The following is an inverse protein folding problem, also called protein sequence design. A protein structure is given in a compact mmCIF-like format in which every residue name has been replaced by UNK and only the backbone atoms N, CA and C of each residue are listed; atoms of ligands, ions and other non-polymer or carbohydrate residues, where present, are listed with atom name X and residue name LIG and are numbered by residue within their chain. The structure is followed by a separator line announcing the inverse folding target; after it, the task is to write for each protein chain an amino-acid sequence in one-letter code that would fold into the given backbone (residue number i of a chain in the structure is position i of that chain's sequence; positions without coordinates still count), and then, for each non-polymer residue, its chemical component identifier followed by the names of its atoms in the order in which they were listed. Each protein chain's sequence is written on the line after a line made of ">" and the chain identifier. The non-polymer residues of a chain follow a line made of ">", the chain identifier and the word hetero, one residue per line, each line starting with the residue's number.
data_IF_333563816021
#
_entry.id   IF_333563816021
#
_cell.length_a   1.000
_cell.length_b   1.000
_cell.length_c   1.000
_cell.angle_alpha   90.00
_cell.angle_beta   90.00
_cell.angle_gamma   90.00
#
_symmetry.space_group_name_H-M   'P 1'
#
loop_
_entity.id
_entity.type
_entity.pdbx_description
1 polymer ?
#
# COMPACT_ATOMS: atom_id res chain seq x y z
N UNK A 1 3.89 6.54 -17.27
CA UNK A 1 3.60 6.30 -18.45
C UNK A 1 2.50 6.87 -19.32
N UNK A 2 2.32 7.48 -20.37
CA UNK A 2 0.76 8.08 -20.88
C UNK A 2 0.20 7.07 -21.49
N UNK A 3 -0.18 6.05 -21.91
CA UNK A 3 -0.30 5.30 -22.33
C UNK A 3 -0.93 4.08 -20.87
N UNK A 4 -2.08 3.82 -20.59
CA UNK A 4 -2.45 3.04 -19.16
C UNK A 4 -2.21 1.42 -19.46
N UNK A 5 -1.20 0.95 -18.27
CA UNK A 5 -0.81 0.17 -18.27
C UNK A 5 -1.48 -1.21 -18.61
N UNK A 6 -2.96 -1.70 -18.84
CA UNK A 6 -3.70 -2.96 -18.99
C UNK A 6 -3.31 -2.59 -20.94
N UNK A 7 -3.03 -1.59 -21.67
CA UNK A 7 -3.20 -1.52 -23.08
C UNK A 7 -1.63 -2.15 -23.45
N UNK A 8 -0.35 -2.39 -22.22
CA UNK A 8 1.09 -3.17 -22.58
C UNK A 8 0.73 -4.29 -22.71
N UNK A 9 0.07 -4.90 -21.55
CA UNK A 9 -0.01 -6.54 -21.21
C UNK A 9 0.97 -6.94 -20.33
N UNK A 10 0.74 -7.91 -19.96
CA UNK A 10 1.62 -8.40 -18.75
C UNK A 10 3.23 -9.24 -19.08
N UNK A 11 3.25 -9.09 -20.67
CA UNK A 11 4.19 -10.15 -20.64
C UNK A 11 5.55 -8.85 -20.93
N UNK A 12 5.11 -8.17 -22.00
CA UNK A 12 6.39 -6.74 -21.93
C UNK A 12 6.70 -6.04 -20.97
N UNK A 13 5.29 -5.96 -19.52
CA UNK A 13 6.18 -5.47 -18.39
C UNK A 13 7.08 -6.29 -17.75
N UNK A 14 6.71 -7.73 -17.86
CA UNK A 14 7.66 -8.83 -16.95
C UNK A 14 9.00 -8.81 -17.86
N UNK A 15 9.28 -8.50 -19.26
CA UNK A 15 10.30 -8.68 -20.04
C UNK A 15 11.14 -7.19 -19.60
N UNK A 16 10.32 -5.95 -19.50
CA UNK A 16 11.03 -5.10 -18.58
C UNK A 16 12.01 -5.00 -17.51
N UNK A 17 10.93 -5.64 -16.15
CA UNK A 17 11.17 -6.17 -14.99
C UNK A 17 12.61 -6.66 -15.42
N UNK A 18 12.74 -7.78 -16.26
CA UNK A 18 14.52 -8.86 -16.25
C UNK A 18 15.18 -7.85 -17.08
N UNK A 19 14.98 -7.60 -18.16
CA UNK A 19 15.70 -6.98 -19.21
C UNK A 19 16.40 -5.51 -18.31
N UNK A 20 15.73 -4.72 -17.56
CA UNK A 20 16.59 -3.64 -16.70
C UNK A 20 17.64 -4.15 -15.82
N UNK A 21 17.13 -5.00 -14.89
CA UNK A 21 17.95 -5.66 -14.06
C UNK A 21 19.15 -6.52 -14.91
N UNK A 22 19.15 -7.03 -15.49
CA UNK A 22 20.29 -7.42 -16.54
C UNK A 22 21.48 -6.20 -17.04
N UNK A 23 20.49 -5.12 -17.42
CA UNK A 23 21.15 -4.29 -17.65
C UNK A 23 21.76 -3.59 -16.74
N UNK A 24 21.50 -3.59 -15.49
CA UNK A 24 21.95 -2.91 -14.18
C UNK A 24 23.76 -4.11 -14.32
N UNK A 25 22.99 -5.41 -14.04
CA UNK A 25 24.23 -6.23 -13.66
C UNK A 25 25.48 -5.95 -14.37
N UNK A 26 25.33 -6.17 -15.66
CA UNK A 26 26.00 -5.54 -16.96
C UNK A 26 26.82 -4.29 -16.31
N UNK A 27 26.07 -3.23 -16.46
CA UNK A 27 26.42 -2.29 -16.49
C UNK A 27 27.77 -2.19 -15.28
N UNK A 28 26.90 -2.46 -14.18
CA UNK A 28 27.96 -3.41 -12.71
C UNK A 28 29.45 -3.72 -13.11
N UNK A 29 28.98 -4.50 -13.75
CA UNK A 29 30.28 -5.86 -14.28
C UNK A 29 31.49 -4.83 -15.21
N UNK A 30 30.55 -4.38 -16.34
CA UNK A 30 30.98 -3.37 -16.97
C UNK A 30 31.85 -1.88 -16.44
N UNK A 31 31.45 -1.68 -15.54
CA UNK A 31 31.99 -0.65 -14.52
C UNK A 31 33.28 -1.28 -13.55
N UNK A 32 33.13 -2.38 -13.47
CA UNK A 32 34.25 -2.71 -12.35
C UNK A 32 35.41 -3.00 -13.84
N UNK A 33 35.11 -3.36 -14.40
CA UNK A 33 36.12 -3.64 -15.54
C UNK A 33 36.82 -2.66 -16.20
N UNK A 34 36.29 -1.34 -15.81
CA UNK A 34 36.90 -0.39 -16.73
C UNK A 34 37.63 0.12 -15.73
N UNK A 35 36.99 0.47 -14.68
CA UNK A 35 37.93 0.84 -13.39
C UNK A 35 39.03 -0.05 -13.09
N UNK A 36 39.20 -1.13 -13.23
CA UNK A 36 40.37 -2.00 -12.80
C UNK A 36 41.25 -1.37 -14.48
N UNK A 37 40.64 -1.16 -15.80
CA UNK A 37 41.57 -1.50 -16.26
C UNK A 37 42.41 -0.08 -16.94
N UNK A 38 41.50 0.97 -16.19
CA UNK A 38 42.39 2.27 -16.64
C UNK A 38 43.03 3.04 -15.37
N UNK A 39 44.15 3.58 -15.79
CA UNK A 39 45.07 4.86 -14.97
C UNK A 39 44.08 5.20 -13.82
N UNK A 40 44.56 5.46 -12.73
CA UNK A 40 43.42 6.48 -11.96
C UNK A 40 42.74 7.38 -12.33
N UNK A 41 43.74 8.84 -13.06
CA UNK A 41 43.25 9.63 -13.56
C UNK A 41 42.17 9.76 -14.15
N UNK A 42 42.13 8.69 -15.18
CA UNK A 42 40.95 8.39 -16.59
C UNK A 42 39.86 7.94 -15.34
N UNK A 43 40.24 6.53 -14.25
CA UNK A 43 38.94 5.96 -13.85
C UNK A 43 38.30 6.81 -13.04
N UNK A 44 38.79 7.90 -12.45
CA UNK A 44 37.57 9.03 -11.79
C UNK A 44 36.96 10.32 -12.42
N UNK A 45 37.19 9.57 -14.33
CA UNK A 45 35.89 10.23 -14.89
C UNK A 45 34.59 9.48 -15.12
N UNK A 46 35.04 8.27 -15.35
CA UNK A 46 34.34 7.37 -15.61
C UNK A 46 33.29 6.85 -14.41
N UNK A 47 31.35 7.21 -14.86
CA UNK A 47 30.60 7.03 -13.72
C UNK A 47 29.81 6.42 -14.61
N UNK A 48 29.09 5.35 -13.77
CA UNK A 48 28.14 4.60 -13.72
C UNK A 48 26.95 4.26 -13.18
N UNK A 49 27.31 5.20 -12.00
CA UNK A 49 26.22 5.32 -10.76
C UNK A 49 24.90 5.90 -11.14
N UNK A 50 24.28 6.40 -11.81
CA UNK A 50 23.28 7.36 -12.52
C UNK A 50 22.47 6.08 -13.76
N UNK A 51 23.23 5.39 -14.02
CA UNK A 51 22.57 4.73 -15.34
C UNK A 51 22.56 3.86 -14.53
N UNK A 52 23.13 2.80 -13.90
CA UNK A 52 22.84 1.73 -12.95
C UNK A 52 21.08 2.47 -11.91
N UNK A 53 21.36 3.25 -11.24
CA UNK A 53 20.18 3.44 -10.77
C UNK A 53 18.57 3.97 -11.42
N UNK A 54 19.06 4.52 -12.30
CA UNK A 54 17.77 4.39 -14.01
C UNK A 54 17.19 3.17 -14.24
N UNK A 55 18.17 1.70 -14.28
CA UNK A 55 17.83 0.69 -14.46
C UNK A 55 17.29 -0.13 -13.25
N UNK A 56 17.16 0.40 -12.12
CA UNK A 56 17.12 -0.06 -11.18
C UNK A 56 15.20 0.52 -10.74
N UNK A 57 15.11 1.82 -11.12
CA UNK A 57 13.98 2.72 -10.81
C UNK A 57 12.78 2.03 -12.45
N UNK A 58 13.41 2.01 -13.16
CA UNK A 58 12.62 1.36 -14.89
C UNK A 58 12.15 -0.11 -14.06
N UNK A 59 13.03 -0.86 -13.47
CA UNK A 59 12.54 -2.31 -13.14
C UNK A 59 11.67 -2.11 -11.83
N UNK A 60 11.79 -1.28 -10.75
CA UNK A 60 10.51 -0.83 -10.04
C UNK A 60 9.34 -0.21 -10.77
N UNK A 61 9.67 0.46 -11.37
CA UNK A 61 8.49 1.17 -12.03
C UNK A 61 7.57 -0.14 -12.80
N UNK A 62 8.07 -0.96 -13.65
CA UNK A 62 7.70 -1.91 -14.25
C UNK A 62 7.07 -2.75 -12.86
N UNK A 63 7.42 -3.44 -12.22
CA UNK A 63 7.01 -4.14 -10.99
C UNK A 63 5.21 -3.14 -10.85
N UNK A 64 5.38 -1.91 -10.63
CA UNK A 64 3.81 -1.45 -9.70
C UNK A 64 2.96 -1.11 -10.68
N UNK A 65 3.75 -1.01 -12.24
CA UNK A 65 2.76 -1.19 -13.68
C UNK A 65 2.21 -2.36 -14.01
N UNK A 66 2.77 -3.75 -13.68
CA UNK A 66 2.28 -5.27 -13.69
C UNK A 66 1.23 -5.19 -12.57
N UNK A 67 1.47 -4.73 -10.98
CA UNK A 67 0.47 -4.84 -10.19
C UNK A 67 -0.94 -3.55 -10.80
N UNK A 68 -0.59 -2.73 -11.35
CA UNK A 68 -1.84 -1.85 -12.12
C UNK A 68 -2.45 -2.02 -12.93
N UNK A 69 -2.17 -3.52 -13.55
CA UNK A 69 -2.64 -4.07 -14.61
C UNK A 69 -3.58 -5.20 -14.16
N UNK A 70 -3.26 -5.40 -13.13
CA UNK A 70 -4.38 -6.75 -12.51
C UNK A 70 -5.60 -5.66 -11.47
N UNK A 71 -4.97 -4.55 -10.93
CA UNK A 71 -6.22 -4.01 -10.29
C UNK A 71 -7.19 -3.30 -11.68
N UNK A 72 -6.19 -3.20 -12.74
CA UNK A 72 -7.19 -2.56 -13.97
C UNK A 72 -8.13 -3.60 -14.13
N UNK A 73 -8.07 -4.91 -14.25
CA UNK A 73 -9.18 -6.11 -14.37
C UNK A 73 -10.18 -6.00 -14.15
N UNK A 74 -11.30 -5.87 -15.57
CA UNK A 74 -12.59 -5.57 -14.92
C UNK A 74 -13.35 -6.26 -13.88
N UNK A 75 -13.16 -7.51 -13.65
CA UNK A 75 -13.10 -8.74 -12.97
C UNK A 75 -12.38 -8.77 -11.26
N UNK A 76 -11.30 -8.18 -11.47
CA UNK A 76 -10.76 -7.56 -10.10
C UNK A 76 -11.82 -6.05 -9.51
N UNK A 77 -11.61 -4.78 -10.44
CA UNK A 77 -12.60 -3.76 -10.10
C UNK A 77 -14.08 -4.10 -9.44
N UNK A 78 -14.89 -4.89 -10.11
CA UNK A 78 -16.08 -5.95 -9.94
C UNK A 78 -15.91 -6.33 -8.46
N UNK A 79 -15.24 -7.24 -7.98
CA UNK A 79 -14.69 -7.31 -6.69
C UNK A 79 -14.39 -6.57 -5.63
N UNK A 80 -13.48 -5.60 -5.88
CA UNK A 80 -13.31 -3.81 -5.17
C UNK A 80 -14.13 -3.36 -4.55
N UNK A 81 -15.08 -2.90 -5.97
CA UNK A 81 -16.32 -2.18 -5.68
C UNK A 81 -17.62 -2.78 -4.45
N UNK A 82 -17.19 -3.83 -4.39
CA UNK A 82 -18.07 -5.23 -3.39
C UNK A 82 -17.64 -5.29 -1.85
N UNK A 83 -16.45 -3.98 -1.61
CA UNK A 83 -15.99 -3.95 -0.29
C UNK A 83 -16.39 -3.36 0.84
N UNK A 84 -16.80 -4.20 2.03
CA UNK A 84 -18.05 -3.45 2.69
C UNK A 84 -18.91 -3.36 2.20
N UNK A 85 -19.08 -4.04 1.21
CA UNK A 85 -20.78 -4.53 1.20
C UNK A 85 -21.29 -5.60 1.73
N UNK A 86 -22.60 -6.16 0.98
CA UNK A 86 -22.97 -7.84 1.84
C UNK A 86 -22.10 -8.82 1.19
N UNK A 87 -21.84 -9.20 0.29
CA UNK A 87 -20.86 -9.67 -0.51
C UNK A 87 -19.45 -10.49 0.59
N UNK A 88 -19.07 -9.09 0.32
CA UNK A 88 -17.72 -8.90 1.71
C UNK A 88 -18.54 -9.69 2.63
N UNK A 89 -19.40 -9.03 3.70
CA UNK A 89 -19.90 -9.69 4.51
C UNK A 89 -19.64 -10.99 4.93
N UNK A 90 -20.43 -11.85 3.56
CA UNK A 90 -20.35 -13.25 3.45
C UNK A 90 -19.15 -13.83 2.97
N UNK A 91 -17.84 -12.74 2.98
CA UNK A 91 -16.79 -13.51 2.86
C UNK A 91 -16.37 -13.71 1.31
N UNK A 92 -16.76 -13.91 0.22
CA UNK A 92 -16.92 -14.09 -1.13
C UNK A 92 -16.22 -12.79 -2.04
N UNK A 93 -16.18 -11.90 -1.53
CA UNK A 93 -14.99 -10.65 -2.41
C UNK A 93 -13.25 -11.11 -1.92
N UNK A 94 -13.58 -11.20 -0.65
CA UNK A 94 -11.70 -11.76 -0.29
C UNK A 94 -10.93 -13.04 -0.84
N UNK A 95 -11.88 -14.11 -0.39
CA UNK A 95 -11.72 -15.21 -1.19
C UNK A 95 -11.04 -14.78 -2.72
N UNK A 96 -12.55 -14.66 -3.64
CA UNK A 96 -12.46 -14.69 -4.77
C UNK A 96 -11.39 -13.63 -5.84
N UNK A 97 -10.72 -12.80 -4.90
CA UNK A 97 -9.75 -11.45 -4.97
C UNK A 97 -8.59 -12.30 -4.80
N UNK A 98 -7.98 -13.24 -3.76
CA UNK A 98 -6.59 -13.98 -3.53
C UNK A 98 -6.64 -15.58 -4.47
N UNK A 99 -8.15 -15.64 -4.94
CA UNK A 99 -7.84 -16.91 -6.06
C UNK A 99 -7.68 -16.10 -7.21
N UNK A 100 -7.89 -14.84 -7.41
CA UNK A 100 -7.82 -13.94 -9.05
C UNK A 100 -5.96 -13.67 -8.91
N UNK A 101 -5.73 -13.29 -7.70
CA UNK A 101 -4.49 -13.19 -7.58
C UNK A 101 -3.06 -14.02 -7.87
N UNK A 102 -3.81 -15.68 -7.07
CA UNK A 102 -3.20 -16.70 -7.74
C UNK A 102 -3.16 -16.85 -8.96
N UNK A 103 -4.07 -17.12 -9.88
CA UNK A 103 -4.02 -17.29 -11.19
C UNK A 103 -2.94 -16.19 -11.98
N UNK A 104 -2.96 -14.82 -11.78
CA UNK A 104 -2.06 -13.68 -12.22
C UNK A 104 -0.50 -14.23 -11.23
N UNK A 105 -0.76 -14.82 -10.08
CA UNK A 105 0.42 -15.06 -9.61
C UNK A 105 1.39 -16.07 -10.31
N UNK A 106 0.42 -17.30 -10.85
CA UNK A 106 0.86 -18.16 -11.72
C UNK A 106 1.55 -17.91 -12.80
N UNK A 107 1.16 -17.33 -13.38
CA UNK A 107 1.63 -16.49 -14.84
C UNK A 107 2.59 -15.93 -14.75
N UNK A 108 2.89 -14.59 -14.45
CA UNK A 108 3.72 -13.62 -13.91
C UNK A 108 4.67 -14.55 -13.48
N UNK A 109 4.63 -15.57 -12.65
CA UNK A 109 5.92 -16.69 -12.08
C UNK A 109 6.84 -16.63 -13.16
N UNK A 110 6.01 -17.41 -14.43
CA UNK A 110 6.64 -18.04 -15.56
C UNK A 110 7.88 -17.20 -16.68
N UNK A 111 7.48 -15.78 -16.28
CA UNK A 111 7.96 -14.64 -16.96
C UNK A 111 8.95 -13.88 -16.23
N UNK A 112 8.83 -13.48 -14.61
CA UNK A 112 9.83 -13.03 -14.05
C UNK A 112 11.02 -13.64 -13.01
N UNK A 113 11.79 -13.46 -13.19
CA UNK A 113 12.75 -13.50 -12.00
C UNK A 113 12.53 -13.91 -10.83
N UNK A 114 12.81 -15.21 -9.96
CA UNK A 114 12.36 -14.92 -8.34
C UNK A 114 12.34 -13.75 -7.51
N UNK A 115 13.59 -13.51 -7.64
CA UNK A 115 13.36 -12.38 -6.63
C UNK A 115 12.95 -10.97 -6.83
N UNK A 116 12.48 -10.77 -8.50
CA UNK A 116 11.62 -9.73 -8.65
C UNK A 116 10.17 -10.49 -8.59
N UNK A 117 9.56 -11.37 -8.67
CA UNK A 117 8.24 -12.01 -8.50
C UNK A 117 7.99 -11.61 -6.77
N UNK A 118 9.02 -11.84 -6.05
CA UNK A 118 9.05 -11.97 -4.26
C UNK A 118 8.44 -9.79 -4.44
N UNK A 119 8.81 -9.09 -5.07
CA UNK A 119 9.07 -7.75 -4.77
C UNK A 119 7.35 -7.37 -5.59
N UNK A 120 7.18 -7.73 -6.68
CA UNK A 120 5.57 -7.65 -7.62
C UNK A 120 4.70 -8.63 -6.24
N UNK A 121 5.15 -9.64 -5.90
CA UNK A 121 4.08 -9.72 -4.49
C UNK A 121 3.72 -9.23 -3.50
N UNK A 122 5.08 -8.36 -3.03
CA UNK A 122 5.07 -7.07 -2.26
C UNK A 122 4.54 -5.76 -2.39
N UNK A 123 4.53 -5.45 -3.60
CA UNK A 123 3.97 -4.22 -4.09
C UNK A 123 2.01 -4.84 -4.53
N UNK A 124 2.02 -5.84 -4.52
CA UNK A 124 0.77 -6.49 -4.85
C UNK A 124 -0.22 -6.39 -3.20
N UNK A 125 0.04 -6.72 -2.39
CA UNK A 125 0.17 -6.94 -1.33
C UNK A 125 -0.17 -5.36 -0.86
N UNK A 126 0.58 -4.46 -1.25
CA UNK A 126 0.37 -2.93 -0.60
C UNK A 126 -0.46 -2.26 -1.45
N UNK A 127 -0.59 -2.59 -2.69
CA UNK A 127 -1.96 -2.26 -3.18
C UNK A 127 -3.48 -2.64 -3.02
N UNK A 128 -3.18 -4.00 -2.34
CA UNK A 128 -4.27 -4.34 -1.59
C UNK A 128 -5.09 -4.12 -0.22
N UNK A 129 -3.67 -3.78 0.25
CA UNK A 129 -3.99 -2.77 1.82
C UNK A 129 -4.27 -1.37 1.45
N UNK A 130 -3.70 -0.70 0.29
CA UNK A 130 -4.49 0.62 0.05
C UNK A 130 -5.93 0.48 -0.44
N UNK A 131 -6.23 -0.23 -1.29
CA UNK A 131 -7.68 -0.48 -1.45
C UNK A 131 -8.36 -0.75 -0.50
N UNK A 132 -8.35 -1.71 0.47
CA UNK A 132 -9.11 -1.87 1.35
C UNK A 132 -8.87 -0.55 2.41
N UNK A 133 -8.12 0.14 2.36
CA UNK A 133 -8.32 1.28 3.12
C UNK A 133 -9.08 2.42 2.81
N UNK A 134 -8.76 2.63 1.55
CA UNK A 134 -9.65 3.52 0.86
C UNK A 134 -11.40 3.37 0.89
N UNK A 135 -11.67 1.97 0.57
CA UNK A 135 -12.84 1.55 0.73
C UNK A 135 -13.66 1.62 2.17
N UNK A 136 -12.70 1.23 3.16
CA UNK A 136 -13.35 1.31 4.60
C UNK A 136 -13.45 2.86 4.99
N UNK A 137 -12.55 3.97 4.83
CA UNK A 137 -12.72 4.73 4.62
C UNK A 137 -13.97 5.87 3.87
N UNK A 138 -13.96 5.36 2.47
CA UNK A 138 -15.43 5.93 1.66
C UNK A 138 -16.59 5.22 2.01
N UNK A 139 -16.63 3.95 2.36
CA UNK A 139 -17.85 3.23 2.35
C UNK A 139 -19.28 4.21 3.21
N UNK A 140 -19.86 4.22 3.74
CA UNK A 140 -21.30 4.64 4.42
C UNK A 140 -22.15 3.84 4.44
N UNK A 141 -21.74 2.46 5.42
CA UNK A 141 -22.26 1.27 6.33
C UNK A 141 -21.81 1.70 7.58
N UNK A 142 -22.92 1.42 8.50
CA UNK A 142 -22.05 1.59 10.18
C UNK A 142 -21.59 0.05 10.15
N UNK A 143 -20.20 0.68 11.15
CA UNK A 143 -19.28 -0.59 11.85
C UNK A 143 -20.20 -1.31 12.51
N UNK A 144 -20.61 -2.43 12.80
CA UNK A 144 -20.90 -3.35 13.25
C UNK A 144 -20.07 -4.37 13.76
N UNK A 145 -20.40 -5.09 15.34
CA UNK A 145 -19.49 -6.48 15.11
C UNK A 145 -19.48 -7.49 13.97
N UNK A 146 -20.42 -7.72 13.21
CA UNK A 146 -20.48 -8.57 12.24
C UNK A 146 -19.05 -7.75 10.90
N UNK A 147 -18.70 -6.31 10.86
CA UNK A 147 -17.73 -5.84 10.17
C UNK A 147 -16.75 -6.06 10.85
N UNK A 148 -16.68 -6.30 11.96
CA UNK A 148 -14.88 -6.09 12.80
C UNK A 148 -14.56 -7.44 12.80
N UNK A 149 -15.64 -8.48 12.65
CA UNK A 149 -15.20 -10.12 12.70
C UNK A 149 -14.64 -10.60 11.02
N UNK A 150 -15.46 -9.29 9.95
CA UNK A 150 -15.17 -9.47 8.68
C UNK A 150 -13.67 -9.60 8.29
N UNK A 151 -13.47 -8.38 8.94
CA UNK A 151 -12.68 -7.50 8.66
C UNK A 151 -10.91 -8.68 9.05
N UNK A 152 -11.09 -9.05 10.38
CA UNK A 152 -10.55 -9.89 11.27
C UNK A 152 -10.15 -11.11 10.46
N UNK A 153 -10.87 -11.82 9.77
CA UNK A 153 -10.88 -13.19 9.44
C UNK A 153 -10.50 -12.45 7.42
N UNK A 154 -10.70 -11.36 7.22
CA UNK A 154 -9.85 -10.96 5.99
C UNK A 154 -8.46 -10.91 6.08
N UNK A 155 -7.99 -10.07 7.19
CA UNK A 155 -6.17 -10.10 7.62
C UNK A 155 -6.29 -11.30 7.78
N UNK A 156 -6.42 -12.52 8.19
CA UNK A 156 -6.13 -13.76 8.08
C UNK A 156 -5.53 -14.38 6.74
N UNK A 157 -7.04 -14.19 5.81
CA UNK A 157 -7.37 -14.59 4.33
C UNK A 157 -5.89 -14.19 3.53
N UNK A 158 -5.45 -12.62 3.61
CA UNK A 158 -4.42 -12.05 3.08
C UNK A 158 -3.38 -12.54 4.09
N UNK A 159 -3.21 -12.87 5.06
CA UNK A 159 -1.97 -13.32 5.60
C UNK A 159 -1.57 -14.81 5.36
N UNK A 160 -2.67 -15.31 4.84
CA UNK A 160 -2.10 -17.26 4.98
C UNK A 160 -1.74 -16.61 3.13
N UNK A 161 -2.44 -16.01 2.35
CA UNK A 161 -2.36 -16.00 0.77
C UNK A 161 -0.81 -16.12 0.62
N UNK A 162 -0.66 -14.58 0.55
CA UNK A 162 0.61 -13.53 0.51
C UNK A 162 2.00 -14.18 1.66
N UNK A 163 2.10 -15.05 2.31
CA UNK A 163 3.08 -15.71 3.09
C UNK A 163 3.23 -17.19 2.20
N UNK A 164 2.75 -17.41 1.61
CA UNK A 164 3.17 -18.42 0.44
C UNK A 164 4.09 -18.01 -0.12
N UNK A 165 4.34 -16.49 -0.71
CA UNK A 165 5.07 -16.09 -2.04
C UNK A 165 6.34 -15.05 -1.26
N UNK A 166 6.11 -14.61 -0.03
CA UNK A 166 7.03 -13.52 0.83
C UNK A 166 7.04 -14.26 2.18
N UNK A 167 8.53 -13.73 2.86
CA UNK A 167 8.63 -13.98 4.45
C UNK A 167 6.97 -13.53 5.42
N UNK A 168 6.86 -14.37 6.06
CA UNK A 168 5.96 -13.77 7.60
C UNK A 168 6.53 -12.27 8.06
N UNK A 169 7.10 -11.96 8.31
CA UNK A 169 7.69 -10.66 8.97
C UNK A 169 6.80 -9.43 7.73
N UNK A 170 7.38 -9.49 6.38
CA UNK A 170 7.34 -8.76 5.36
C UNK A 170 5.22 -8.48 5.12
N UNK A 171 4.66 -9.84 5.30
CA UNK A 171 3.21 -9.80 5.30
C UNK A 171 2.37 -9.10 6.47
N UNK A 172 3.52 -9.52 7.61
CA UNK A 172 2.58 -9.00 9.16
C UNK A 172 3.16 -7.47 9.33
N UNK A 173 4.17 -7.28 8.79
CA UNK A 173 4.03 -5.84 8.80
C UNK A 173 3.59 -4.70 7.64
N UNK A 174 2.87 -5.51 6.56
CA UNK A 174 2.10 -4.68 6.13
C UNK A 174 0.64 -4.44 6.08
N UNK A 175 0.27 -5.89 6.79
CA UNK A 175 -0.84 -6.39 6.89
C UNK A 175 -1.56 -5.32 8.37
N UNK A 176 -0.41 -5.07 9.00
CA UNK A 176 -0.86 -4.41 10.32
C UNK A 176 -1.57 -3.52 10.50
N UNK A 177 -1.67 -2.47 9.63
CA UNK A 177 -2.88 -1.56 9.56
C UNK A 177 -3.99 -1.19 9.35
N UNK A 178 -4.50 -2.97 8.86
CA UNK A 178 -5.81 -3.02 8.61
C UNK A 178 -6.29 -3.34 9.86
N UNK A 179 -5.22 -4.25 10.70
CA UNK A 179 -5.12 -4.96 12.20
C UNK A 179 -5.36 -3.76 13.35
N UNK A 180 -4.52 -2.32 13.15
CA UNK A 180 -4.67 -1.64 13.70
C UNK A 180 -5.98 -0.44 13.03
N UNK A 181 -6.18 -0.28 12.07
CA UNK A 181 -7.65 0.24 11.53
C UNK A 181 -8.89 -0.36 12.19
N UNK A 182 -8.97 -2.07 11.99
CA UNK A 182 -10.00 -2.43 13.03
C UNK A 182 -9.95 -2.24 14.23
N UNK A 183 -8.84 -2.37 15.17
CA UNK A 183 -8.86 -1.76 16.51
C UNK A 183 -9.70 -0.27 16.54
N UNK A 184 -9.24 0.76 16.22
CA UNK A 184 -9.74 1.91 16.37
C UNK A 184 -10.94 1.98 15.79
N UNK A 185 -11.65 1.56 14.80
CA UNK A 185 -12.85 0.83 14.55
C UNK A 185 -13.47 -0.06 15.50
N UNK A 186 -12.94 -0.54 16.67
CA UNK A 186 -13.63 -1.39 17.23
C UNK A 186 -13.94 -0.60 19.25
N UNK A 187 -12.84 0.65 18.99
CA UNK A 187 -12.42 1.41 20.06
C UNK A 187 -13.68 2.18 21.19
N UNK A 188 -14.01 1.65 21.97
CA UNK A 188 -15.42 2.05 23.10
C UNK A 188 -15.13 3.06 24.02
N UNK A 189 -13.64 3.26 24.26
CA UNK A 189 -13.19 5.06 25.01
C UNK A 189 -12.44 5.78 24.50
N UNK A 190 -12.37 6.52 25.12
CA UNK A 190 -11.18 7.82 24.66
C UNK A 190 -9.92 7.42 24.70
N UNK A 191 -9.79 6.65 25.89
CA UNK A 191 -8.18 6.19 25.94
C UNK A 191 -8.18 4.78 24.54
N UNK A 192 -8.82 4.07 24.82
CA UNK A 192 -8.67 3.36 23.50
C UNK A 192 -8.50 4.05 22.33
N UNK A 193 -9.00 4.90 22.13
CA UNK A 193 -8.81 5.37 20.74
C UNK A 193 -7.86 6.13 20.48
N UNK A 194 -6.90 7.59 21.57
CA UNK A 194 -5.82 7.48 21.69
C UNK A 194 -4.52 6.69 21.85
N UNK A 195 -4.62 5.84 22.33
CA UNK A 195 -3.68 4.69 22.77
C UNK A 195 -3.58 3.73 21.36
N UNK A 196 -4.62 3.05 20.71
CA UNK A 196 -4.78 2.55 19.39
C UNK A 196 -3.71 3.96 18.13
N UNK A 197 -4.38 5.00 18.19
CA UNK A 197 -4.18 5.70 17.22
C UNK A 197 -2.57 5.88 17.78
N UNK A 198 -2.13 6.31 18.89
CA UNK A 198 -1.03 6.85 18.84
C UNK A 198 0.18 5.39 18.48
N UNK A 199 -0.30 3.62 18.69
CA UNK A 199 0.78 2.89 17.87
C UNK A 199 0.59 2.86 16.62
N UNK A 200 -0.60 3.55 16.14
CA UNK A 200 -0.72 3.70 14.34
C UNK A 200 0.57 4.19 14.01
N UNK A 201 0.78 5.86 14.19
CA UNK A 201 1.71 6.61 14.63
C UNK A 201 3.32 5.89 14.73
N UNK A 202 3.33 5.28 15.37
CA UNK A 202 4.61 4.58 15.68
C UNK A 202 5.08 3.64 13.74
N UNK A 203 4.37 3.12 13.33
CA UNK A 203 4.43 2.71 12.24
C UNK A 203 4.15 3.02 11.02
N UNK A 204 2.90 3.96 11.06
CA UNK A 204 2.78 4.65 9.74
C UNK A 204 2.62 6.15 10.60
N UNK A 205 3.66 6.87 10.83
CA UNK A 205 3.77 8.48 11.30
C UNK A 205 2.98 9.42 10.34
N UNK A 206 2.28 9.11 9.29
CA UNK A 206 1.25 10.06 7.71
C UNK A 206 0.34 9.91 8.23
N UNK A 207 -0.26 8.76 9.07
CA UNK A 207 -1.76 8.66 9.22
C UNK A 207 -2.38 10.11 9.66
N UNK A 208 -3.00 10.43 9.25
CA UNK A 208 -3.61 12.19 9.30
C UNK A 208 -5.20 11.82 10.17
N UNK A 209 -5.40 12.49 10.74
CA UNK A 209 -6.46 12.35 12.19
C UNK A 209 -7.63 12.36 11.38
N UNK A 210 -8.01 12.75 10.02
CA UNK A 210 -8.96 12.88 9.11
C UNK A 210 -9.21 11.29 9.08
N UNK A 211 -8.74 10.28 9.17
CA UNK A 211 -9.03 8.77 9.54
C UNK A 211 -9.77 8.28 10.25
N UNK A 212 -9.27 9.00 11.79
CA UNK A 212 -9.93 8.96 12.92
C UNK A 212 -11.30 9.47 12.72
N UNK A 213 -11.18 10.86 12.15
CA UNK A 213 -12.65 11.42 12.34
C UNK A 213 -13.39 10.73 10.86
N UNK A 214 -13.28 10.14 9.78
CA UNK A 214 -13.83 9.09 9.27
C UNK A 214 -14.56 7.80 10.12
N UNK A 215 -13.86 7.34 10.45
CA UNK A 215 -13.91 5.85 11.26
C UNK A 215 -15.13 6.08 12.80
N UNK A 216 -14.43 7.68 13.19
CA UNK A 216 -15.97 7.57 14.37
C UNK A 216 -17.10 8.12 13.31
N UNK A 217 -17.17 8.65 12.85
CA UNK A 217 -18.57 8.79 11.78
C UNK A 217 -19.43 7.40 11.80
N UNK A 218 -18.40 6.15 11.38
CA UNK A 218 -18.81 4.87 10.87
C UNK A 218 -19.78 4.21 12.09
N UNK A 219 -19.01 4.70 13.52
CA UNK A 219 -19.59 4.03 14.60
C UNK A 219 -20.95 4.87 15.16
N UNK A 220 -21.95 3.65 15.28
CA UNK A 220 -22.89 4.40 16.01
C UNK A 220 -23.04 3.88 17.12
N UNK A 221 -23.33 4.57 18.26
CA UNK A 221 -23.52 4.93 19.63
C UNK A 221 -22.39 5.43 20.23
N UNK A 222 -22.14 6.13 19.50
CA UNK A 222 -20.44 6.92 20.15
C UNK A 222 -21.76 8.58 20.10
N UNK A 223 -21.67 9.27 21.23
CA UNK A 223 -22.08 10.31 21.23
C UNK A 223 -21.76 11.42 20.96
N UNK A 224 -21.89 12.46 20.14
CA UNK A 224 -21.40 13.62 19.54
C UNK A 224 -20.17 14.57 20.31
N UNK A 225 -20.50 14.71 21.22
CA UNK A 225 -20.02 15.19 22.32
C UNK A 225 -18.52 14.07 22.24
N UNK A 226 -18.66 12.95 22.75
CA UNK A 226 -17.33 12.05 22.69
C UNK A 226 -16.70 11.96 21.81
N UNK A 227 -17.49 11.75 20.33
CA UNK A 227 -16.70 11.82 19.08
C UNK A 227 -15.72 12.88 18.95
N UNK A 228 -16.20 14.17 19.09
CA UNK A 228 -15.70 15.44 18.94
C UNK A 228 -14.20 15.39 19.68
N UNK A 229 -14.59 14.86 20.99
CA UNK A 229 -13.42 15.14 22.30
C UNK A 229 -12.14 13.57 21.44
N UNK A 230 -12.71 12.70 20.84
CA UNK A 230 -11.48 12.02 20.46
C UNK A 230 -10.94 12.24 19.17
N UNK A 231 -11.54 12.59 18.53
CA UNK A 231 -10.55 13.73 16.95
C UNK A 231 -10.10 14.80 17.55
N UNK A 232 -10.06 16.09 18.62
CA UNK A 232 -9.43 16.20 19.13
C UNK A 232 -8.43 15.88 19.58
N UNK A 233 -8.20 15.10 20.76
CA UNK A 233 -7.35 14.38 21.11
C UNK A 233 -6.38 14.10 20.38
N UNK A 234 -6.56 13.15 19.17
CA UNK A 234 -6.22 12.70 18.05
C UNK A 234 -5.22 13.57 17.35
N UNK A 235 -5.92 14.66 17.06
CA UNK A 235 -5.48 15.46 16.24
C UNK A 235 -4.36 16.27 16.95
N UNK A 236 -4.25 16.42 18.65
CA UNK A 236 -3.24 17.09 19.64
C UNK A 236 -1.87 16.05 19.20
N UNK A 237 -2.16 14.68 19.42
CA UNK A 237 -1.38 13.49 19.58
C UNK A 237 -0.52 13.34 17.77
N UNK A 238 -1.28 13.91 16.53
CA UNK A 238 -0.43 13.52 15.71
C UNK A 238 0.35 14.80 15.57
N UNK A 239 -0.20 16.23 16.05
CA UNK A 239 0.38 17.75 15.89
C UNK A 239 2.13 17.15 16.39
N UNK A 240 1.93 16.30 18.08
CA UNK A 240 2.83 16.45 18.81
C UNK A 240 3.79 15.58 18.23
N UNK A 241 3.60 14.57 17.19
CA UNK A 241 4.53 13.39 16.14
C UNK A 241 4.95 14.29 15.56
N UNK A 242 5.16 15.32 15.09
CA UNK A 242 5.31 15.89 13.50
C UNK A 242 6.99 16.51 14.26
N UNK A 243 7.67 16.33 13.62
CA UNK A 243 9.75 16.61 13.15
C UNK A 243 9.16 17.84 12.32
N UNK A 244 9.64 19.55 12.55
CA UNK A 244 9.26 20.45 11.94
C UNK A 244 7.89 20.43 11.06
N UNK A 245 6.93 20.11 11.72
CA UNK A 245 5.96 20.31 11.35
C UNK A 245 5.48 19.27 9.96
N UNK A 246 6.05 18.36 10.01
CA UNK A 246 5.96 16.87 9.09
C UNK A 246 6.19 16.17 9.82
N UNK A 247 5.31 14.55 8.98
CA UNK A 247 5.71 13.36 9.53
C UNK A 247 7.17 12.82 9.81
N UNK A 248 7.70 12.56 10.60
CA UNK A 248 9.25 11.96 10.57
C UNK A 248 9.58 10.87 9.20
N UNK A 249 8.60 10.01 8.82
CA UNK A 249 8.67 8.96 7.62
C UNK A 249 6.87 9.05 7.10
N UNK A 250 7.71 8.96 5.22
CA UNK A 250 6.27 8.36 4.88
C UNK A 250 5.99 7.35 5.10
N UNK A 251 4.57 6.55 5.45
CA UNK A 251 3.99 5.02 4.65
C UNK A 251 4.17 5.21 3.54
N UNK A 252 3.45 3.97 2.82
CA UNK A 252 2.99 3.28 1.85
C UNK A 252 1.42 3.39 1.59
N UNK A 253 0.84 3.89 3.02
CA UNK A 253 -0.72 3.50 2.57
C UNK A 253 -0.87 4.98 2.28
N UNK A 254 -1.55 6.07 3.69
CA UNK A 254 -2.04 7.02 3.90
C UNK A 254 -1.66 7.99 2.05
N UNK A 255 -0.55 8.28 1.66
CA UNK A 255 -0.15 9.05 0.79
C UNK A 255 -0.99 8.72 -0.89
N UNK A 256 -1.47 7.59 -0.54
CA UNK A 256 -2.26 6.28 -2.06
C UNK A 256 -3.54 6.61 -1.95
N UNK A 257 -3.98 7.04 -0.32
CA UNK A 257 -5.84 6.65 -0.14
C UNK A 257 -5.95 7.84 -1.15
N UNK A 258 -7.20 7.47 -1.74
CA UNK A 258 -7.80 8.71 -2.83
C UNK A 258 -8.94 9.47 -1.96
N UNK A 259 -9.61 8.36 -1.08
CA UNK A 259 -10.47 9.63 -0.20
C UNK A 259 -9.61 11.08 0.86
N UNK A 260 -8.36 10.68 0.80
CA UNK A 260 -7.55 11.80 1.75
C UNK A 260 -6.82 12.18 0.81
N UNK A 261 -6.68 12.29 -0.52
CA UNK A 261 -6.00 13.34 -1.73
C UNK A 261 -6.94 14.12 -1.59
N UNK A 262 -8.32 13.80 -1.97
CA UNK A 262 -9.47 14.23 -2.22
C UNK A 262 -10.04 15.75 -1.46
N UNK A 263 -9.92 15.78 0.13
CA UNK A 263 -9.85 16.50 1.26
C UNK A 263 -8.75 17.48 1.01
N UNK A 264 -7.93 17.33 1.03
CA UNK A 264 -6.33 18.31 0.62
C UNK A 264 -6.58 18.84 -0.08
N UNK A 265 -7.24 18.81 -1.84
CA UNK A 265 -7.87 19.76 -2.94
C UNK A 265 -8.82 21.03 -2.45
N UNK A 266 -9.61 20.34 -1.87
CA UNK A 266 -10.53 21.13 -1.61
C UNK A 266 -10.75 21.95 -0.67
N UNK A 267 -9.39 21.98 0.46
CA UNK A 267 -9.11 23.18 1.61
C UNK A 267 -8.22 24.02 0.71
N UNK A 268 -7.10 23.55 -0.46
CA UNK A 268 -6.62 24.58 -1.13
C UNK A 268 -7.87 25.38 -2.26
N UNK A 269 -8.78 25.05 -2.67
CA UNK A 269 -9.93 25.58 -3.43
C UNK A 269 -10.82 26.84 -2.32
N UNK A 270 -11.14 26.36 -0.96
CA UNK A 270 -11.59 27.49 -0.14
C UNK A 270 -10.53 28.41 0.39
N UNK A 271 -8.92 28.30 0.00
CA UNK A 271 -8.47 29.70 0.73
C UNK A 271 -7.83 30.66 -1.00
N UNK A 272 -8.51 30.06 -1.81
CA UNK A 272 -8.71 31.09 -2.96
C UNK A 272 -9.64 32.16 -3.11
#
# INVERSE_FOLDING_TARGET
>A
LEEPASEIGLEPLCAMINNNLRCYDLAMELSNSTLEALPQNYAEQVNFEDTCKGFLEVAKEAVHQTVTVIFEDPGVQELLVKLYDKEWCEGQVTEYLVATFGDYFTDIKIYIEERSFRRFVEACLEETIVVYVDHLLTQKNYIKEETIERMRLDEEVLMDFFREYISVSKVESRVRILSDLRELASAESLDTFTLVYTNILEHQPDCPPDVVEKLVALREGIPRKDAKEVVQECKEIYENSLVGGNPPKGGFVFPRVKCLQASKVSLWRKLK
#
